data_IF_807539469511
#
_entry.id   IF_807539469511
#
_cell.length_a   1.000
_cell.length_b   1.000
_cell.length_c   1.000
_cell.angle_alpha   90.00
_cell.angle_beta   90.00
_cell.angle_gamma   90.00
#
_symmetry.space_group_name_H-M   'P 1'
#
loop_
_entity.id
_entity.type
_entity.pdbx_description
1 polymer ?
#
# COMPACT_ATOMS: atom_id res chain seq x y z
N UNK A 1 -8.06 13.86 -10.35
CA UNK A 1 -7.98 13.35 -9.27
C UNK A 1 -8.10 11.55 -10.51
N UNK A 2 -6.76 10.80 -10.73
CA UNK A 2 -6.64 10.29 -10.83
C UNK A 2 -7.06 8.83 -9.83
N UNK A 3 -7.74 8.09 -10.40
CA UNK A 3 -9.07 6.95 -9.56
C UNK A 3 -8.19 5.84 -10.30
N UNK A 4 -7.83 4.85 -9.20
CA UNK A 4 -7.60 3.22 -10.18
C UNK A 4 -8.82 2.16 -9.18
N UNK A 5 -8.96 0.97 -9.68
CA UNK A 5 -9.48 0.23 -9.01
C UNK A 5 -8.92 -0.93 -9.24
N UNK A 6 -8.63 -2.00 -8.45
CA UNK A 6 -7.89 -3.51 -8.28
C UNK A 6 -9.65 -4.05 -8.08
N UNK A 7 -9.09 -5.34 -8.82
CA UNK A 7 -10.25 -6.61 -7.76
C UNK A 7 -9.42 -7.76 -6.90
N UNK A 8 -9.64 -8.32 -6.17
CA UNK A 8 -9.09 -9.24 -4.82
C UNK A 8 -10.17 -9.98 -4.70
N UNK A 9 -10.07 -11.61 -5.18
CA UNK A 9 -10.81 -12.47 -4.21
C UNK A 9 -10.22 -12.80 -3.43
N UNK A 10 -11.51 -12.91 -3.02
CA UNK A 10 -11.25 -14.15 -1.10
C UNK A 10 -11.48 -14.93 -1.56
N UNK A 11 -11.28 -16.39 -0.90
CA UNK A 11 -12.28 -17.76 -0.81
C UNK A 11 -12.14 -18.42 0.79
N UNK A 12 -13.37 -19.16 0.98
CA UNK A 12 -13.09 -19.95 1.90
C UNK A 12 -12.83 -21.42 1.80
N UNK A 13 -11.49 -21.38 2.20
CA UNK A 13 -10.99 -22.77 2.23
C UNK A 13 -11.23 -23.68 3.25
N UNK A 14 -12.23 -23.34 4.18
CA UNK A 14 -12.55 -24.32 5.36
C UNK A 14 -13.94 -25.41 4.97
N UNK A 15 -13.96 -26.58 4.76
CA UNK A 15 -14.53 -27.27 4.34
C UNK A 15 -16.03 -27.64 5.72
N UNK A 16 -17.39 -27.24 5.14
CA UNK A 16 -18.26 -27.70 6.50
C UNK A 16 -18.79 -26.46 7.05
N UNK A 17 -17.76 -25.33 6.81
CA UNK A 17 -17.75 -24.02 7.58
C UNK A 17 -18.02 -22.77 6.66
N UNK A 18 -18.72 -21.91 8.09
CA UNK A 18 -19.02 -20.74 7.06
C UNK A 18 -17.93 -19.62 7.61
N UNK A 19 -17.08 -18.79 6.78
CA UNK A 19 -16.04 -17.98 7.45
C UNK A 19 -16.10 -16.26 7.56
N UNK A 20 -16.55 -15.89 8.30
CA UNK A 20 -17.28 -14.21 8.64
C UNK A 20 -15.61 -13.40 8.18
N UNK A 21 -16.02 -12.54 7.73
CA UNK A 21 -14.27 -11.43 8.06
C UNK A 21 -14.97 -9.74 8.15
N UNK A 22 -14.12 -9.34 8.09
CA UNK A 22 -13.85 -7.96 8.36
C UNK A 22 -12.82 -6.91 8.47
N UNK A 23 -12.75 -5.96 7.47
CA UNK A 23 -11.49 -5.14 6.74
C UNK A 23 -12.17 -4.04 7.30
N UNK A 24 -10.91 -3.40 8.23
CA UNK A 24 -11.15 -1.61 8.88
C UNK A 24 -10.06 -1.28 7.98
N UNK A 25 -10.41 0.11 7.47
CA UNK A 25 -9.94 1.08 6.97
C UNK A 25 -10.41 2.48 7.28
N UNK A 26 -9.34 3.44 7.65
CA UNK A 26 -9.79 4.78 8.37
C UNK A 26 -10.66 5.23 6.96
N UNK A 27 -11.67 6.46 7.70
CA UNK A 27 -12.27 7.05 6.66
C UNK A 27 -11.18 8.25 5.53
N UNK A 28 -10.23 8.36 5.99
CA UNK A 28 -8.98 8.97 5.15
C UNK A 28 -8.18 8.10 4.65
N UNK A 29 -8.33 6.83 4.54
CA UNK A 29 -7.82 5.75 3.81
C UNK A 29 -7.78 6.11 2.23
N UNK A 30 -6.64 6.31 1.91
CA UNK A 30 -6.65 6.36 0.02
C UNK A 30 -7.08 5.37 -0.63
N UNK A 31 -7.20 4.28 0.30
CA UNK A 31 -7.41 2.83 -0.19
C UNK A 31 -9.24 2.72 0.20
N UNK A 32 -10.12 2.45 -0.54
CA UNK A 32 -11.72 2.06 -0.20
C UNK A 32 -11.85 0.63 -0.62
N UNK A 33 -12.26 0.04 0.35
CA UNK A 33 -13.36 -1.22 -0.65
C UNK A 33 -14.88 -1.28 -0.29
N UNK A 34 -14.83 -1.98 -1.59
CA UNK A 34 -16.76 -1.80 -1.78
C UNK A 34 -17.23 -3.04 -0.47
N UNK A 35 -16.40 -4.04 -0.17
CA UNK A 35 -17.04 -4.53 0.71
C UNK A 35 -16.44 -4.79 2.10
N UNK A 36 -16.53 -4.35 2.86
CA UNK A 36 -15.67 -4.18 4.42
C UNK A 36 -15.76 -5.08 5.55
N UNK A 37 -17.55 -5.85 5.24
CA UNK A 37 -17.52 -7.22 5.94
C UNK A 37 -18.13 -8.25 5.18
N UNK A 38 -18.28 -9.26 5.92
CA UNK A 38 -19.16 -10.66 4.79
C UNK A 38 -19.10 -11.35 5.39
N UNK A 39 -19.47 -12.59 5.03
CA UNK A 39 -19.58 -14.09 5.35
C UNK A 39 -19.60 -14.89 4.22
N UNK A 40 -18.72 -15.27 4.03
CA UNK A 40 -18.54 -16.78 2.83
C UNK A 40 -19.03 -17.95 3.39
N UNK A 41 -19.86 -18.69 3.15
CA UNK A 41 -20.69 -19.69 3.40
C UNK A 41 -20.81 -20.84 2.46
N UNK A 42 -19.89 -22.01 3.07
CA UNK A 42 -19.88 -23.11 3.05
C UNK A 42 -18.45 -23.21 1.80
N UNK A 43 -18.21 -24.63 1.85
CA UNK A 43 -16.54 -24.79 1.37
C UNK A 43 -16.26 -24.46 -0.20
N UNK A 44 -15.63 -23.78 -0.35
CA UNK A 44 -14.83 -22.99 -1.44
C UNK A 44 -15.90 -21.48 -2.32
N UNK A 45 -16.51 -21.25 -1.18
CA UNK A 45 -17.10 -19.76 -1.75
C UNK A 45 -16.08 -18.90 -1.69
N UNK A 46 -16.83 -17.94 -2.65
CA UNK A 46 -15.86 -17.28 -3.24
C UNK A 46 -16.02 -15.61 -3.14
N UNK A 47 -15.58 -14.64 -2.97
CA UNK A 47 -16.26 -13.20 -3.10
C UNK A 47 -15.14 -11.91 -3.74
N UNK A 48 -15.36 -11.35 -5.03
CA UNK A 48 -14.62 -10.36 -5.04
C UNK A 48 -14.67 -9.02 -4.84
N UNK A 49 -14.04 -8.56 -3.88
CA UNK A 49 -14.01 -7.75 -3.72
C UNK A 49 -13.19 -6.34 -4.69
N UNK A 50 -13.90 -4.82 -4.63
CA UNK A 50 -13.35 -3.94 -5.49
C UNK A 50 -12.38 -2.90 -4.70
N UNK A 51 -11.19 -2.93 -4.47
CA UNK A 51 -10.31 -1.78 -4.05
C UNK A 51 -10.39 -0.52 -4.73
N UNK A 52 -10.54 0.41 -4.50
CA UNK A 52 -10.47 1.92 -4.84
C UNK A 52 -9.45 2.51 -4.42
N UNK A 53 -8.51 2.79 -5.19
CA UNK A 53 -7.44 4.04 -5.00
C UNK A 53 -7.57 5.23 -5.14
N UNK A 54 -7.57 5.97 -4.01
CA UNK A 54 -8.03 7.39 -4.46
C UNK A 54 -7.06 8.57 -3.78
N UNK A 55 -5.70 8.59 -4.32
CA UNK A 55 -4.56 9.53 -3.65
C UNK A 55 -5.06 11.08 -3.83
N UNK A 56 -4.42 11.42 -2.34
CA UNK A 56 -4.70 13.05 -2.34
C UNK A 56 -3.59 13.87 -2.86
N UNK A 57 -2.26 13.24 -2.56
CA UNK A 57 -0.92 13.95 -2.89
C UNK A 57 -0.39 13.01 -4.08
N UNK A 58 0.10 13.61 -4.95
CA UNK A 58 1.68 12.60 -5.85
C UNK A 58 2.80 12.59 -5.20
N UNK A 59 1.73 11.12 -4.46
CA UNK A 59 3.48 10.59 -3.48
C UNK A 59 3.06 8.74 -3.81
N UNK A 60 4.22 8.20 -2.97
CA UNK A 60 3.96 6.66 -2.89
C UNK A 60 2.70 6.64 -1.55
N UNK A 61 2.40 5.54 -1.46
CA UNK A 61 1.21 5.37 -0.23
C UNK A 61 1.67 3.76 0.18
N UNK A 62 1.78 3.47 0.94
CA UNK A 62 2.18 2.32 1.83
C UNK A 62 1.01 1.49 2.65
N UNK A 63 -0.05 0.63 2.73
CA UNK A 63 -0.84 0.77 3.88
C UNK A 63 -1.24 -1.07 4.15
N UNK A 64 -0.92 -1.75 5.16
CA UNK A 64 -1.04 -3.19 5.54
C UNK A 64 -2.52 -2.94 6.64
N UNK A 65 -3.44 -3.55 5.85
CA UNK A 65 -4.84 -3.67 5.87
C UNK A 65 -4.91 -5.10 6.43
N UNK A 66 -5.41 -5.26 7.70
CA UNK A 66 -5.76 -6.42 8.59
C UNK A 66 -7.06 -7.04 7.90
N UNK A 67 -7.62 -7.97 7.58
CA UNK A 67 -9.02 -8.81 7.46
C UNK A 67 -9.04 -9.47 8.39
N UNK A 68 -9.63 -9.16 8.83
CA UNK A 68 -10.01 -10.57 10.72
C UNK A 68 -11.28 -11.18 10.41
N UNK A 69 -10.97 -12.29 10.70
CA UNK A 69 -11.69 -13.52 10.26
C UNK A 69 -11.97 -14.27 11.78
N UNK A 70 -13.05 -14.31 11.73
CA UNK A 70 -13.66 -14.72 13.09
C UNK A 70 -13.22 -16.24 13.54
N UNK A 71 -12.94 -16.03 14.80
CA UNK A 71 -11.73 -17.17 15.39
C UNK A 71 -10.43 -17.65 14.74
N UNK A 72 -10.11 -17.16 13.71
CA UNK A 72 -9.01 -17.12 12.96
C UNK A 72 -7.78 -15.57 12.98
N UNK A 73 -5.95 -16.22 12.96
CA UNK A 73 -5.06 -14.92 13.06
C UNK A 73 -5.95 -14.25 12.03
N UNK A 74 -5.46 -12.47 11.50
CA UNK A 74 -5.78 -12.08 10.80
C UNK A 74 -5.30 -12.13 9.76
N UNK A 75 -5.34 -11.98 8.47
CA UNK A 75 -4.93 -11.69 7.08
C UNK A 75 -4.56 -10.70 7.20
N UNK A 76 -2.89 -10.25 6.15
CA UNK A 76 -2.49 -9.38 6.01
C UNK A 76 -2.38 -8.68 4.58
N UNK A 77 -2.76 -7.78 3.84
CA UNK A 77 -3.33 -7.40 2.86
C UNK A 77 -1.95 -5.93 2.65
N UNK A 78 -1.34 -6.35 2.16
CA UNK A 78 -0.62 -5.20 1.85
C UNK A 78 -0.90 -4.18 0.42
N UNK A 79 -1.19 -3.13 0.90
CA UNK A 79 -1.59 -2.62 -0.74
C UNK A 79 -0.26 -1.08 -0.60
N UNK A 80 -0.41 -1.16 -2.11
CA UNK A 80 1.10 -0.18 -2.67
C UNK A 80 0.09 0.61 -3.90
N UNK A 81 0.24 1.85 -3.36
CA UNK A 81 -0.52 2.70 -4.71
C UNK A 81 1.05 4.00 -5.00
N UNK A 82 1.05 4.41 -6.20
CA UNK A 82 1.45 5.41 -6.40
C UNK A 82 0.61 6.90 -7.42
N UNK A 83 1.37 7.58 -6.96
CA UNK A 83 0.19 9.21 -7.56
C UNK A 83 1.54 9.97 -8.04
N UNK A 84 1.32 11.10 -9.15
CA UNK A 84 2.57 11.45 -9.77
C UNK A 84 1.33 12.48 -10.26
N UNK A 85 2.09 13.63 -10.38
CA UNK A 85 1.69 15.21 -10.97
C UNK A 85 2.16 14.88 -12.09
N UNK A 86 1.06 15.69 -13.01
CA UNK A 86 1.32 15.64 -14.70
C UNK A 86 2.69 15.53 -14.95
N UNK A 87 3.76 16.63 -14.58
CA UNK A 87 5.00 16.76 -14.80
C UNK A 87 5.91 15.41 -14.09
N UNK A 88 5.53 14.43 -13.56
CA UNK A 88 6.38 13.18 -12.85
C UNK A 88 6.27 11.78 -13.80
N UNK A 89 7.12 11.10 -14.33
CA UNK A 89 6.54 9.53 -14.55
C UNK A 89 6.35 8.86 -13.61
N UNK A 90 5.36 8.30 -13.90
CA UNK A 90 5.22 7.40 -12.72
C UNK A 90 6.10 6.06 -12.69
N UNK A 91 6.95 5.07 -11.34
CA UNK A 91 7.59 4.53 -11.64
C UNK A 91 6.37 3.30 -11.92
N UNK A 92 7.19 2.46 -12.74
CA UNK A 92 6.99 1.02 -12.97
C UNK A 92 6.75 0.21 -11.85
N UNK A 93 5.92 0.01 -11.30
CA UNK A 93 5.47 -1.09 -10.05
C UNK A 93 6.11 -2.58 -10.25
N UNK A 94 7.74 -2.72 -10.20
CA UNK A 94 8.12 -4.01 -10.87
C UNK A 94 9.00 -4.22 -8.86
N UNK A 95 9.06 -5.40 -8.72
CA UNK A 95 9.97 -5.98 -7.34
C UNK A 95 11.03 -5.25 -7.20
N UNK A 96 11.79 -4.71 -7.84
CA UNK A 96 12.95 -3.71 -7.26
C UNK A 96 12.17 -2.53 -6.64
N UNK A 97 11.30 -1.93 -7.19
CA UNK A 97 10.64 -1.17 -7.09
C UNK A 97 9.84 -0.92 -5.68
N UNK A 98 8.88 -2.28 -5.34
CA UNK A 98 8.26 -2.20 -4.37
C UNK A 98 9.22 -2.56 -3.04
N UNK A 99 10.47 -3.67 -3.43
CA UNK A 99 11.52 -3.66 -2.55
C UNK A 99 11.92 -2.36 -1.49
N UNK A 100 12.49 -0.94 -2.74
CA UNK A 100 12.85 -0.20 -2.12
C UNK A 100 11.96 0.70 -1.62
N UNK A 101 10.69 0.90 -1.77
CA UNK A 101 9.47 1.76 -1.51
C UNK A 101 9.24 0.75 -0.15
N UNK A 102 9.14 -0.07 0.29
CA UNK A 102 9.33 -0.76 1.14
C UNK A 102 9.98 -0.61 2.68
N UNK A 103 11.45 0.05 1.58
CA UNK A 103 12.69 0.51 2.86
C UNK A 103 12.57 1.70 2.71
N UNK A 104 12.01 2.61 1.87
CA UNK A 104 11.48 4.23 2.35
C UNK A 104 10.62 4.46 3.11
N UNK A 105 9.51 3.56 3.38
CA UNK A 105 8.88 3.24 4.38
C UNK A 105 9.05 3.14 5.44
N UNK A 106 10.15 2.40 5.80
CA UNK A 106 10.77 1.86 7.02
C UNK A 106 11.57 2.82 7.57
N UNK A 107 12.06 3.73 6.61
CA UNK A 107 12.75 5.24 6.57
C UNK A 107 11.98 6.19 7.54
N UNK A 108 10.90 6.40 7.29
CA UNK A 108 9.89 7.53 7.26
C UNK A 108 10.03 8.52 6.04
N UNK A 109 10.79 7.76 4.46
CA UNK A 109 11.03 8.78 3.77
C UNK A 109 9.46 8.71 2.59
N UNK A 110 9.01 7.79 2.72
CA UNK A 110 7.89 7.69 2.05
C UNK A 110 6.47 8.48 2.07
N UNK A 111 6.88 9.49 3.31
CA UNK A 111 5.66 10.24 3.55
C UNK A 111 6.05 11.40 2.89
N UNK A 112 7.19 11.61 2.42
CA UNK A 112 7.34 12.88 1.44
C UNK A 112 7.05 12.78 -0.71
N UNK A 113 6.59 13.92 -0.41
CA UNK A 113 6.23 13.66 -2.11
C UNK A 113 7.64 13.03 -3.06
N UNK A 114 8.17 12.45 -4.45
CA UNK A 114 8.70 12.08 -5.41
C UNK A 114 9.86 13.24 -5.35
N UNK A 115 9.09 14.96 -6.14
CA UNK A 115 9.36 15.66 -6.57
C UNK A 115 10.30 16.32 -5.10
N UNK A 116 9.68 16.36 -3.98
CA UNK A 116 11.03 16.85 -2.92
C UNK A 116 12.26 15.82 -2.46
N UNK A 117 11.81 14.65 -2.60
CA UNK A 117 12.93 13.57 -2.42
C UNK A 117 13.41 13.26 -3.73
N UNK A 118 13.47 13.84 -5.11
CA UNK A 118 14.31 13.86 -5.86
C UNK A 118 15.18 15.13 -5.62
N UNK A 119 14.45 16.56 -5.30
CA UNK A 119 15.50 17.86 -4.99
C UNK A 119 16.32 17.74 -3.90
N UNK A 120 16.26 16.82 -2.79
CA UNK A 120 16.94 16.38 -1.76
C UNK A 120 18.02 15.80 -2.42
N UNK A 121 18.02 14.62 -3.02
CA UNK A 121 18.82 13.46 -4.03
C UNK A 121 19.98 14.44 -4.99
N UNK A 122 19.23 14.99 -5.25
CA UNK A 122 20.06 16.50 -6.55
C UNK A 122 20.90 17.35 -5.24
N UNK A 123 20.82 17.69 -4.32
CA UNK A 123 21.02 19.18 -3.28
C UNK A 123 22.24 17.88 -2.33
N UNK A 124 21.97 16.55 -2.50
CA UNK A 124 23.26 15.52 -1.52
C UNK A 124 22.54 15.24 -0.24
N UNK A 125 21.56 15.79 0.13
CA UNK A 125 21.16 15.87 1.41
C UNK A 125 20.17 14.45 1.25
N UNK A 126 20.03 13.37 0.68
CA UNK A 126 19.89 12.01 0.69
C UNK A 126 20.91 11.29 0.04
N UNK A 127 21.19 10.31 -0.23
CA UNK A 127 21.82 9.23 -0.78
C UNK A 127 21.02 8.10 -1.13
N UNK A 128 21.68 7.52 -2.24
CA UNK A 128 21.43 6.27 -2.74
C UNK A 128 21.88 5.09 -1.51
N UNK A 129 21.11 3.89 -0.95
CA UNK A 129 21.92 3.08 -0.18
C UNK A 129 22.21 1.84 -1.53
N UNK A 130 23.11 0.72 -1.29
CA UNK A 130 23.92 0.25 -1.84
C UNK A 130 22.73 -0.69 -2.60
N UNK A 131 21.28 -0.59 -2.06
CA UNK A 131 20.69 -1.31 -2.99
C UNK A 131 19.68 -0.33 -3.82
N UNK A 132 19.98 1.18 -3.68
CA UNK A 132 19.30 2.09 -4.76
C UNK A 132 18.10 2.30 -4.06
N UNK A 133 17.93 2.35 -2.73
CA UNK A 133 16.77 2.74 -1.76
C UNK A 133 17.41 4.17 -1.04
N UNK A 134 16.40 5.02 -0.68
CA UNK A 134 17.01 6.56 -0.17
C UNK A 134 17.35 6.35 0.98
N UNK A 135 18.24 7.26 1.57
CA UNK A 135 18.64 7.26 2.85
C UNK A 135 19.19 8.75 3.12
N UNK A 136 18.80 8.73 4.40
CA UNK A 136 19.41 10.25 4.73
C UNK A 136 21.00 10.30 5.13
N UNK A 137 21.78 11.71 4.71
CA UNK A 137 23.03 11.64 4.99
C UNK A 137 23.22 11.62 6.64
N UNK A 138 24.68 11.12 6.68
CA UNK A 138 24.81 11.16 7.89
C UNK A 138 24.72 12.55 9.09
N UNK A 139 24.83 13.25 8.19
CA UNK A 139 25.39 14.68 8.66
C UNK A 139 24.00 15.73 8.87
N UNK A 140 22.51 15.17 8.21
CA UNK A 140 21.44 16.21 7.75
C UNK A 140 20.11 14.97 8.30
N UNK A 141 19.84 15.13 9.72
CA UNK A 141 18.61 14.71 10.43
C UNK A 141 17.43 15.50 9.08
N UNK A 142 16.64 15.02 8.61
CA UNK A 142 15.20 16.28 8.22
C UNK A 142 14.42 15.98 9.28
N UNK A 143 14.69 15.32 10.41
CA UNK A 143 13.79 15.15 11.37
C UNK A 143 14.65 15.53 13.20
#
# INVERSE_FOLDING_TARGET
NSKTSRIIEIYNSQAGSSARFQIYTSADSPFHFAIENGTLIGDGSKLSIIITFTPQYPMGYYKIVPILIEHQSPILLELIGTCHSDTGKPPVLNDRFISNFKQQVSRHLALYPFEILGDYLKRGRLVLDGHGSIMETEDTSLI
#
